data_IF_873901071558
#
_entry.id   IF_873901071558
#
_cell.length_a   1.000
_cell.length_b   1.000
_cell.length_c   1.000
_cell.angle_alpha   90.00
_cell.angle_beta   90.00
_cell.angle_gamma   90.00
#
_symmetry.space_group_name_H-M   'P 1'
#
loop_
_entity.id
_entity.type
_entity.pdbx_description
1 polymer ?
#
# COMPACT_ATOMS: atom_id res chain seq x y z
N UNK A 1 -4.19 -14.01 -2.94
CA UNK A 1 -3.51 -15.39 -3.88
C UNK A 1 -3.76 -15.12 -5.06
N UNK A 2 -4.40 -14.32 -5.77
CA UNK A 2 -4.34 -14.03 -7.06
C UNK A 2 -3.74 -12.41 -7.37
N UNK A 3 -3.76 -11.61 -6.87
CA UNK A 3 -2.79 -10.45 -6.75
C UNK A 3 -1.51 -10.77 -6.62
N UNK A 4 -1.36 -11.51 -5.45
CA UNK A 4 0.52 -12.02 -5.47
C UNK A 4 1.28 -12.90 -6.94
N UNK A 5 -0.16 -13.37 -7.17
CA UNK A 5 0.52 -14.60 -8.33
C UNK A 5 0.44 -13.45 -9.59
N UNK A 6 -0.33 -12.83 -9.60
CA UNK A 6 -0.25 -11.29 -10.70
C UNK A 6 1.19 -9.86 -10.73
N UNK A 7 1.64 -10.32 -9.27
CA UNK A 7 2.55 -9.27 -9.45
C UNK A 7 3.46 -10.52 -8.88
N UNK A 8 3.68 -11.29 -8.63
CA UNK A 8 4.88 -12.80 -8.98
C UNK A 8 6.04 -12.43 -9.41
N UNK A 9 5.70 -12.34 -10.80
CA UNK A 9 7.02 -12.31 -11.87
C UNK A 9 7.09 -10.53 -12.39
N UNK A 10 6.72 -9.81 -11.69
CA UNK A 10 7.59 -8.26 -11.65
C UNK A 10 7.69 -7.89 -10.35
N UNK A 11 7.78 -8.48 -9.57
CA UNK A 11 7.80 -8.16 -7.94
C UNK A 11 9.11 -7.80 -7.80
N UNK A 12 9.54 -6.49 -7.04
CA UNK A 12 10.66 -6.25 -6.82
C UNK A 12 10.83 -6.56 -5.47
N UNK A 13 9.71 -5.74 -4.47
CA UNK A 13 9.57 -6.16 -2.83
C UNK A 13 7.92 -6.00 -2.40
N UNK A 14 8.07 -7.29 -1.39
CA UNK A 14 6.74 -7.04 -0.72
C UNK A 14 7.81 -6.54 0.88
N UNK A 15 6.49 -5.78 1.78
CA UNK A 15 6.94 -5.22 2.78
C UNK A 15 5.67 -5.11 3.62
N UNK A 16 5.91 -5.44 5.22
CA UNK A 16 4.65 -5.51 6.04
C UNK A 16 4.25 -3.91 6.51
N UNK A 17 3.65 -3.57 6.25
CA UNK A 17 2.84 -2.38 6.90
C UNK A 17 1.56 -1.89 7.23
N UNK A 18 1.02 -1.11 7.57
CA UNK A 18 -0.37 -0.72 7.53
C UNK A 18 -0.46 0.70 7.10
N UNK A 19 -2.23 0.38 6.19
CA UNK A 19 -3.16 1.05 5.27
C UNK A 19 -3.71 1.91 6.38
N UNK A 20 -3.64 3.33 6.57
CA UNK A 20 -4.49 4.14 7.02
C UNK A 20 -5.64 4.24 6.40
N UNK A 21 -6.64 4.36 7.21
CA UNK A 21 -8.00 4.85 7.08
C UNK A 21 -8.84 5.33 7.93
N UNK A 22 -10.09 5.93 7.53
CA UNK A 22 -10.55 6.58 8.41
C UNK A 22 -11.35 5.55 9.89
N UNK A 23 -11.05 4.26 9.24
CA UNK A 23 -11.95 3.11 10.38
C UNK A 23 -10.60 2.78 11.36
N UNK A 24 -9.15 3.72 11.02
CA UNK A 24 -8.23 2.71 11.28
C UNK A 24 -7.16 2.12 10.80
N UNK A 25 -6.10 2.24 11.19
CA UNK A 25 -4.73 1.10 10.47
C UNK A 25 -5.71 -0.07 9.95
N UNK A 26 -5.24 -0.82 8.86
CA UNK A 26 -5.71 -1.68 8.46
C UNK A 26 -4.09 -2.92 8.14
N UNK A 27 -3.36 -3.79 8.49
CA UNK A 27 -2.16 -4.38 8.87
C UNK A 27 -2.73 -4.96 7.42
N UNK A 28 -1.37 -5.27 6.72
CA UNK A 28 -1.30 -5.93 5.38
C UNK A 28 0.26 -6.07 4.87
N UNK A 29 0.33 -5.90 3.86
CA UNK A 29 1.45 -6.58 2.55
C UNK A 29 1.40 -5.22 1.48
N UNK A 30 2.70 -4.31 1.35
CA UNK A 30 2.86 -3.36 0.06
C UNK A 30 3.41 -3.70 -0.35
N UNK A 31 3.03 -4.41 -2.06
CA UNK A 31 3.81 -4.90 -2.84
C UNK A 31 4.11 -3.95 -3.86
N UNK A 32 5.06 -3.55 -4.48
CA UNK A 32 5.96 -2.94 -5.22
C UNK A 32 6.84 -3.77 -6.55
N UNK A 33 6.10 -3.19 -7.74
CA UNK A 33 6.31 -3.52 -8.96
C UNK A 33 6.74 -2.72 -9.76
N UNK A 34 7.56 -2.90 -11.47
CA UNK A 34 7.64 -1.47 -11.94
C UNK A 34 6.45 -1.20 -12.59
N UNK A 35 5.84 -1.94 -12.57
CA UNK A 35 4.13 -1.35 -13.29
C UNK A 35 3.09 -0.93 -12.44
N UNK A 36 3.05 -1.59 -10.70
CA UNK A 36 2.09 -1.15 -9.96
C UNK A 36 2.60 -1.10 -8.53
N UNK A 37 1.88 -0.61 -7.67
CA UNK A 37 1.49 -0.33 -6.59
C UNK A 37 0.75 -1.24 -5.68
N UNK A 38 0.76 -2.13 -4.94
CA UNK A 38 -0.45 -3.19 -4.49
C UNK A 38 -0.28 -2.55 -2.69
N UNK A 39 -1.46 -2.91 -1.87
CA UNK A 39 -1.62 -3.24 -0.81
C UNK A 39 -2.63 -4.34 -1.13
N UNK A 40 -2.73 -5.42 0.37
CA UNK A 40 -3.57 -6.64 0.45
C UNK A 40 -3.55 -6.61 2.09
N UNK A 41 -4.60 -6.17 2.50
CA UNK A 41 -4.77 -6.72 4.17
C UNK A 41 -4.46 -8.26 4.10
N UNK A 42 -3.83 -8.09 5.31
CA UNK A 42 -4.02 -9.52 6.05
C UNK A 42 -4.68 -10.31 6.36
N UNK A 43 -5.90 -9.51 7.16
CA UNK A 43 -6.90 -10.45 7.44
C UNK A 43 -8.85 -9.47 6.22
N UNK A 44 -9.45 -11.25 6.46
CA UNK A 44 -10.75 -10.22 5.63
C UNK A 44 -11.29 -9.27 6.34
N UNK A 45 -12.09 -8.54 5.67
CA UNK A 45 -12.90 -7.55 6.36
C UNK A 45 -14.90 -8.45 5.82
N UNK A 46 -15.65 -8.36 7.04
CA UNK A 46 -17.01 -8.79 5.88
C UNK A 46 -17.33 -7.42 5.90
N UNK A 47 -18.58 -7.86 4.65
CA UNK A 47 -18.60 -6.81 3.59
C UNK A 47 -20.38 -7.59 3.33
N UNK A 48 -21.42 -6.85 3.71
CA UNK A 48 -22.93 -7.16 2.80
C UNK A 48 -22.96 -7.17 1.42
N UNK A 49 -23.01 -8.02 1.06
CA UNK A 49 -23.60 -7.80 -0.70
C UNK A 49 -24.83 -7.67 -0.92
N UNK A 50 -25.26 -6.67 -2.21
CA UNK A 50 -26.53 -6.29 -2.27
C UNK A 50 -27.68 -7.07 -2.12
N UNK A 51 -27.55 -8.29 -2.10
CA UNK A 51 -28.33 -9.16 -1.66
C UNK A 51 -28.52 -9.81 -0.15
N UNK A 52 -27.98 -8.96 0.99
CA UNK A 52 -28.22 -9.16 2.08
C UNK A 52 -27.19 -10.67 2.59
N UNK A 53 -25.89 -11.12 1.82
CA UNK A 53 -25.45 -12.34 1.50
C UNK A 53 -23.77 -11.44 3.07
N UNK A 54 -23.18 -12.02 3.14
CA UNK A 54 -21.80 -11.65 4.18
C UNK A 54 -21.09 -12.42 3.60
N UNK A 55 -20.31 -11.79 2.63
CA UNK A 55 -19.04 -12.07 2.26
C UNK A 55 -17.77 -11.86 2.77
N UNK A 56 -16.95 -12.22 2.43
CA UNK A 56 -14.96 -11.71 3.19
C UNK A 56 -14.42 -11.40 2.12
N UNK A 57 -13.72 -10.22 2.33
CA UNK A 57 -13.21 -9.74 0.86
C UNK A 57 -11.59 -9.17 1.92
N UNK A 58 -10.62 -9.62 0.89
CA UNK A 58 -9.40 -8.58 1.59
C UNK A 58 -9.60 -6.89 1.08
N UNK A 59 -9.43 -6.19 1.84
CA UNK A 59 -8.71 -5.10 1.55
C UNK A 59 -7.85 -4.43 0.75
N UNK A 60 -8.12 -3.95 -0.47
CA UNK A 60 -7.13 -4.06 -1.48
C UNK A 60 -6.79 -2.37 -2.64
N UNK A 61 -5.78 -1.93 -2.19
CA UNK A 61 -5.49 -0.93 -3.52
C UNK A 61 -4.58 -1.65 -4.39
N UNK A 62 -4.85 -1.07 -5.58
CA UNK A 62 -3.15 -1.15 -6.69
C UNK A 62 -3.81 0.36 -7.13
N UNK A 63 -2.35 0.39 -7.45
CA UNK A 63 -1.84 2.31 -7.81
C UNK A 63 -0.67 2.26 -9.33
N UNK A 64 -1.32 1.99 -10.46
CA UNK A 64 -0.01 1.76 -11.54
C UNK A 64 0.61 2.59 -11.24
N UNK A 65 1.85 2.73 -11.78
CA UNK A 65 2.92 3.42 -10.81
C UNK A 65 3.27 4.55 -12.34
N UNK A 66 2.52 4.63 -13.59
CA UNK A 66 2.29 6.03 -14.09
C UNK A 66 0.95 6.10 -13.80
N UNK A 67 0.15 6.71 -12.25
CA UNK A 67 -0.71 7.37 -12.28
C UNK A 67 -0.09 7.74 -10.73
N UNK A 68 1.73 7.59 -10.24
CA UNK A 68 1.79 7.78 -8.66
C UNK A 68 2.21 9.45 -9.52
N UNK A 69 1.62 10.22 -8.58
CA UNK A 69 2.43 11.81 -8.71
C UNK A 69 3.71 12.27 -8.13
N UNK A 70 3.61 11.49 -6.86
CA UNK A 70 5.14 11.65 -5.80
C UNK A 70 4.94 10.63 -4.66
N UNK A 71 5.72 10.42 -4.19
CA UNK A 71 6.61 9.94 -2.90
C UNK A 71 6.52 10.73 -1.69
N UNK A 72 6.07 10.87 -0.74
CA UNK A 72 6.65 11.86 0.57
C UNK A 72 6.94 10.95 1.29
N UNK A 73 7.71 10.97 2.43
CA UNK A 73 7.98 10.81 3.74
C UNK A 73 7.50 11.89 4.69
N UNK A 74 6.84 11.29 6.10
CA UNK A 74 6.71 11.82 7.09
C UNK A 74 6.80 11.22 8.14
N UNK A 75 6.82 11.59 9.04
CA UNK A 75 7.01 11.26 10.49
C UNK A 75 6.18 12.08 12.06
N UNK A 76 5.75 11.23 12.62
CA UNK A 76 5.18 11.61 14.19
C UNK A 76 5.73 12.92 14.56
N UNK A 77 5.63 14.26 14.83
CA UNK A 77 5.78 15.12 15.59
C UNK A 77 6.29 14.88 16.86
N UNK A 78 5.55 14.28 17.45
CA UNK A 78 5.30 13.80 19.14
C UNK A 78 6.05 12.18 19.41
N UNK A 79 6.19 11.50 18.31
CA UNK A 79 7.23 10.20 17.96
C UNK A 79 7.42 9.94 16.63
N UNK A 80 9.18 10.84 16.81
CA UNK A 80 9.91 10.50 15.30
C UNK A 80 10.32 9.15 14.99
N UNK A 81 10.10 8.15 15.81
CA UNK A 81 10.14 6.76 15.71
C UNK A 81 9.21 6.44 14.90
N UNK A 82 8.07 6.86 14.86
CA UNK A 82 6.32 6.51 13.82
C UNK A 82 7.23 7.36 12.32
N UNK A 83 7.38 6.36 11.59
CA UNK A 83 7.30 7.12 9.99
C UNK A 83 6.43 6.54 9.33
N UNK A 84 6.25 7.76 7.95
CA UNK A 84 5.34 7.42 7.04
C UNK A 84 5.57 7.76 5.96
N UNK A 85 4.54 6.78 5.18
CA UNK A 85 5.09 6.85 3.60
C UNK A 85 3.52 7.22 2.80
N UNK A 86 3.80 8.40 2.14
CA UNK A 86 2.40 9.65 1.60
C UNK A 86 2.99 8.87 0.03
N UNK A 87 1.80 8.29 -0.64
CA UNK A 87 1.62 8.09 -2.12
C UNK A 87 0.37 9.12 -2.92
N UNK A 88 0.74 9.94 -2.97
CA UNK A 88 -0.12 10.86 -4.30
C UNK A 88 -0.02 10.20 -5.68
N UNK A 89 -1.32 10.62 -6.27
CA UNK A 89 -1.87 10.01 -7.12
C UNK A 89 -1.90 11.47 -8.18
N UNK A 90 -2.16 11.46 -9.47
CA UNK A 90 -2.10 12.20 -10.58
C UNK A 90 -3.53 12.96 -10.30
N UNK A 91 -4.48 12.00 -9.88
CA UNK A 91 -6.03 12.66 -9.48
C UNK A 91 -6.14 13.14 -8.41
N UNK A 92 -5.15 13.00 -7.24
CA UNK A 92 -4.76 13.79 -6.02
C UNK A 92 -5.44 12.97 -4.79
N UNK A 93 -5.54 11.50 -5.23
CA UNK A 93 -5.65 10.38 -4.20
C UNK A 93 -4.35 10.44 -3.47
N UNK A 94 -4.43 10.29 -2.08
CA UNK A 94 -3.67 10.02 -0.97
C UNK A 94 -3.28 8.83 -0.09
N UNK A 95 -2.64 8.14 -0.45
CA UNK A 95 -2.62 6.59 0.42
C UNK A 95 -1.46 6.28 1.56
N UNK A 96 -1.77 6.48 2.85
CA UNK A 96 -0.73 6.76 3.42
C UNK A 96 -0.80 5.14 4.52
N UNK A 97 0.55 5.10 4.49
CA UNK A 97 1.64 3.74 4.65
C UNK A 97 2.40 3.77 5.97
N UNK A 98 2.28 3.14 6.62
CA UNK A 98 2.77 2.84 8.14
C UNK A 98 3.64 2.07 8.67
N UNK A 99 3.73 1.75 9.80
CA UNK A 99 4.50 0.91 10.85
C UNK A 99 5.52 -0.34 9.69
N UNK A 100 6.12 0.03 9.05
CA UNK A 100 6.89 -1.00 8.00
C UNK A 100 7.86 -1.27 8.81
N UNK A 101 7.90 -2.67 8.97
CA UNK A 101 9.11 -3.59 9.63
C UNK A 101 10.22 -3.09 8.50
N UNK A 102 10.65 -2.79 7.72
CA UNK A 102 11.62 -2.38 6.96
C UNK A 102 11.56 -1.11 6.57
N UNK A 103 11.45 0.35 6.90
CA UNK A 103 10.92 1.57 6.10
C UNK A 103 11.57 1.68 4.92
N UNK A 104 12.90 2.08 5.83
CA UNK A 104 14.00 2.68 4.77
C UNK A 104 14.37 1.81 3.51
N UNK A 105 14.48 0.43 3.67
CA UNK A 105 14.04 -0.09 2.36
C UNK A 105 13.19 -0.19 1.32
N UNK A 106 11.82 0.07 2.14
CA UNK A 106 10.59 0.03 1.11
C UNK A 106 10.91 1.30 0.28
N UNK A 107 10.71 2.39 0.94
CA UNK A 107 11.14 4.03 0.40
C UNK A 107 12.05 3.53 -1.02
N UNK A 108 13.53 3.29 -0.74
CA UNK A 108 14.48 3.22 -1.63
C UNK A 108 14.09 2.49 -3.28
N UNK A 109 12.74 1.14 -2.78
CA UNK A 109 12.09 0.73 -3.67
C UNK A 109 11.07 1.82 -4.64
N UNK A 110 10.41 2.50 -3.53
CA UNK A 110 9.33 3.41 -4.17
C UNK A 110 9.91 4.43 -5.04
N UNK A 111 11.01 4.56 -4.16
CA UNK A 111 11.64 5.68 -4.95
C UNK A 111 12.32 5.54 -6.53
N UNK A 112 13.24 4.50 -6.49
CA UNK A 112 13.01 3.26 -7.55
C UNK A 112 12.39 3.66 -8.70
N UNK A 113 11.40 2.64 -8.36
CA UNK A 113 10.20 2.52 -9.98
C UNK A 113 9.49 3.87 -10.31
N UNK A 114 9.23 4.69 -9.24
CA UNK A 114 8.86 6.35 -9.79
C UNK A 114 9.62 6.88 -10.33
N UNK A 115 11.22 6.60 -10.36
CA UNK A 115 12.18 7.49 -10.89
C UNK A 115 12.17 6.90 -12.50
N UNK A 116 11.80 5.48 -12.63
CA UNK A 116 12.28 4.70 -14.26
C UNK A 116 10.74 4.69 -14.42
N UNK A 117 9.99 5.35 -14.25
CA UNK A 117 8.48 5.70 -14.61
C UNK A 117 7.77 6.63 -16.02
#
# INVERSE_FOLDING_TARGET
MYLVLELERELLKASQCYLSTTAGPIAGLLFISTDKIAFCSERSIKLSSPNGELIRVHYKVVIPVNKIKRVNQSENVEKPSQKYIEIVTVDNFDFWFMGFLNYQKTLKYLEEVISQA
#
